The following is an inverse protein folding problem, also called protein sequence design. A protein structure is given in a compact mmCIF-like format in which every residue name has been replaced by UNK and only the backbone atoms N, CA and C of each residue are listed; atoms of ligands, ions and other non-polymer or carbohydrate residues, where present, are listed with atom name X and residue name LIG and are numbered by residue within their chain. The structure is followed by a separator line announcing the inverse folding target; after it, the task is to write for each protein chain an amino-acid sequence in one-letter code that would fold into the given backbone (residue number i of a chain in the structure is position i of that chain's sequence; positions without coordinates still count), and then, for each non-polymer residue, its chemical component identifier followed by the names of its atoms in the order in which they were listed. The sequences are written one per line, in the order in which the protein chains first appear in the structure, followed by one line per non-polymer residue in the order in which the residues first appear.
data_IF_007081561877
#
_entry.id   IF_007081561877
#
_cell.length_a   1.000
_cell.length_b   1.000
_cell.length_c   1.000
_cell.angle_alpha   90.00
_cell.angle_beta   90.00
_cell.angle_gamma   90.00
#
_symmetry.space_group_name_H-M   'P 1'
#
loop_
_entity.id
_entity.type
_entity.pdbx_description
1 polymer ?
#
# COMPACT_ATOMS: atom_id res chain seq x y z
N UNK A 1 -2.83 -9.93 -15.27
CA UNK A 1 -2.71 -8.98 -14.29
C UNK A 1 -2.63 -7.14 -15.52
N UNK A 2 -3.37 -6.57 -14.44
CA UNK A 2 -3.76 -5.54 -15.44
C UNK A 2 -2.66 -4.81 -15.61
N UNK A 3 -2.45 -4.18 -16.72
CA UNK A 3 -1.01 -3.32 -17.35
C UNK A 3 -1.49 -1.74 -17.39
N UNK A 4 -2.30 -1.89 -16.56
CA UNK A 4 -2.75 0.07 -16.26
C UNK A 4 -1.80 0.82 -15.73
N UNK A 5 -0.92 -0.19 -14.80
CA UNK A 5 -0.15 0.65 -14.23
C UNK A 5 1.04 0.97 -14.65
N UNK A 6 1.79 -0.34 -15.58
CA UNK A 6 2.50 -0.10 -16.49
C UNK A 6 2.62 1.47 -17.52
N UNK A 7 1.35 1.41 -18.24
CA UNK A 7 1.21 2.07 -19.19
C UNK A 7 0.62 3.25 -18.19
N UNK A 8 0.36 3.83 -17.36
CA UNK A 8 0.48 4.90 -16.29
C UNK A 8 1.81 5.26 -16.32
N UNK A 9 2.80 4.72 -16.05
CA UNK A 9 4.35 4.50 -15.61
C UNK A 9 4.89 5.27 -17.19
N UNK A 10 4.71 4.52 -17.99
CA UNK A 10 4.95 4.78 -19.26
C UNK A 10 4.83 6.33 -19.95
N UNK A 11 3.58 6.88 -19.48
CA UNK A 11 2.60 8.63 -19.85
C UNK A 11 3.35 9.05 -19.32
N UNK A 12 3.64 9.17 -17.63
CA UNK A 12 4.61 10.03 -17.28
C UNK A 12 5.97 9.88 -17.20
N UNK A 13 6.31 9.04 -17.94
CA UNK A 13 7.92 8.93 -18.16
C UNK A 13 8.25 10.02 -19.54
N UNK A 14 6.76 9.30 -20.52
CA UNK A 14 7.11 10.37 -21.62
C UNK A 14 6.29 11.56 -21.57
N UNK A 15 5.39 12.16 -20.60
CA UNK A 15 4.89 13.37 -21.12
C UNK A 15 5.02 14.40 -19.55
N UNK A 16 5.88 13.83 -18.55
CA UNK A 16 6.24 14.64 -17.17
C UNK A 16 7.77 14.73 -17.39
N UNK A 17 8.52 15.76 -17.11
CA UNK A 17 9.66 16.44 -16.84
C UNK A 17 10.15 15.45 -15.42
N UNK A 18 11.66 14.55 -15.52
CA UNK A 18 11.43 14.01 -14.18
C UNK A 18 11.87 14.54 -12.85
N UNK A 19 11.25 15.99 -12.79
CA UNK A 19 11.53 16.69 -11.93
C UNK A 19 10.08 16.72 -11.35
N UNK A 20 9.23 16.94 -11.91
CA UNK A 20 7.94 16.92 -11.29
C UNK A 20 6.95 15.69 -11.20
N UNK A 21 8.05 14.66 -11.79
CA UNK A 21 7.20 12.95 -11.43
C UNK A 21 8.39 12.27 -10.65
N UNK A 22 9.27 13.38 -9.75
CA UNK A 22 10.03 12.43 -8.27
C UNK A 22 8.82 12.40 -7.18
N UNK A 23 7.92 12.90 -7.24
CA UNK A 23 7.15 12.92 -6.27
C UNK A 23 5.87 13.04 -6.31
N UNK A 24 4.70 12.90 -5.49
CA UNK A 24 3.50 13.47 -5.92
C UNK A 24 2.71 12.45 -7.18
N UNK A 25 2.99 11.75 -7.09
CA UNK A 25 2.52 10.88 -8.69
C UNK A 25 1.82 9.34 -8.00
N UNK A 26 0.48 9.28 -7.94
CA UNK A 26 -0.76 8.75 -7.55
C UNK A 26 -2.02 8.01 -8.15
N UNK A 27 -1.83 6.75 -7.97
CA UNK A 27 -3.37 5.97 -8.49
C UNK A 27 -4.15 5.78 -7.51
N UNK A 28 -5.13 6.11 -7.77
CA UNK A 28 -6.35 6.47 -6.38
C UNK A 28 -7.64 5.65 -6.64
N UNK A 29 -8.24 4.55 -6.06
CA UNK A 29 -9.41 4.24 -6.28
C UNK A 29 -10.34 4.86 -5.18
N UNK A 30 -11.67 4.37 -5.69
CA UNK A 30 -13.01 5.30 -5.05
C UNK A 30 -13.08 3.68 -3.83
N UNK A 31 -13.11 2.55 -4.53
CA UNK A 31 -12.74 1.43 -3.57
C UNK A 31 -11.87 0.71 -3.23
N UNK A 32 -10.71 0.76 -2.50
CA UNK A 32 -9.40 0.38 -2.33
C UNK A 32 -9.13 -0.93 -1.51
N UNK A 33 -10.17 -1.88 -1.21
CA UNK A 33 -10.24 -2.89 -0.58
C UNK A 33 -11.50 -4.32 -1.26
N UNK A 34 -10.53 -5.39 -1.24
CA UNK A 34 -11.53 -6.33 -1.75
C UNK A 34 -12.74 -6.88 -0.48
N UNK A 35 -13.75 -6.99 -0.27
CA UNK A 35 -15.01 -7.40 0.23
C UNK A 35 -15.52 -8.14 -0.71
N UNK A 36 -16.38 -9.62 0.00
CA UNK A 36 -17.22 -9.98 -0.83
C UNK A 36 -17.17 -9.59 -2.64
N UNK A 37 -15.75 -9.89 -3.11
CA UNK A 37 -15.78 -10.01 -4.00
C UNK A 37 -16.15 -11.30 -5.42
N UNK A 38 -16.46 -10.64 -6.24
CA UNK A 38 -17.32 -11.74 -7.91
C UNK A 38 -17.08 -11.21 -8.63
N UNK A 39 -16.50 -12.45 -9.82
CA UNK A 39 -15.73 -12.15 -11.05
C UNK A 39 -16.32 -11.07 -11.71
N UNK A 40 -17.68 -10.84 -11.81
CA UNK A 40 -18.91 -9.70 -12.33
C UNK A 40 -18.30 -8.49 -11.95
N UNK A 41 -17.74 -8.18 -10.41
CA UNK A 41 -17.30 -6.79 -10.50
C UNK A 41 -16.26 -6.61 -10.66
N UNK A 42 -15.17 -7.28 -11.31
CA UNK A 42 -13.89 -6.90 -11.86
C UNK A 42 -13.68 -5.73 -12.54
N UNK A 43 -12.83 -4.88 -12.59
CA UNK A 43 -12.05 -4.48 -11.49
C UNK A 43 -13.08 -3.73 -10.27
N UNK A 44 -12.66 -4.37 -9.27
CA UNK A 44 -13.57 -4.38 -7.90
C UNK A 44 -12.98 -3.00 -6.80
N UNK A 45 -11.59 -2.95 -6.89
CA UNK A 45 -10.75 -2.57 -5.69
C UNK A 45 -9.40 -2.19 -6.19
N UNK A 46 -8.86 -1.10 -5.71
CA UNK A 46 -6.96 -1.36 -6.03
C UNK A 46 -6.87 -2.42 -6.11
N UNK A 47 -7.12 -3.28 -5.12
CA UNK A 47 -6.40 -4.60 -4.79
C UNK A 47 -5.95 -5.20 -6.19
N UNK A 48 -7.18 -5.34 -6.98
CA UNK A 48 -6.80 -5.94 -8.50
C UNK A 48 -5.95 -5.15 -9.41
N UNK A 49 -5.47 -3.74 -9.10
CA UNK A 49 -4.61 -3.82 -10.11
C UNK A 49 -3.17 -4.08 -9.62
N UNK A 50 -3.31 -4.01 -8.42
CA UNK A 50 -1.48 -4.51 -7.81
C UNK A 50 -1.80 -5.13 -6.74
N UNK A 51 -1.58 -6.59 -6.61
CA UNK A 51 -1.69 -7.47 -5.23
C UNK A 51 -1.30 -7.21 -4.20
N UNK A 52 0.23 -6.86 -4.56
CA UNK A 52 0.70 -6.17 -2.77
C UNK A 52 0.23 -4.92 -1.93
N UNK A 53 -0.47 -4.59 -2.70
CA UNK A 53 -1.55 -3.07 -2.37
C UNK A 53 -1.98 -3.94 -0.80
N UNK A 54 -2.03 -3.16 0.30
CA UNK A 54 -2.57 -3.38 1.51
C UNK A 54 -3.11 -2.32 2.11
N UNK A 55 -4.70 -2.34 2.15
CA UNK A 55 -5.47 -0.96 2.34
C UNK A 55 -5.25 -0.70 4.00
N UNK A 56 -4.99 -1.23 4.53
CA UNK A 56 -5.16 -1.47 6.27
C UNK A 56 -3.73 -0.38 7.06
N UNK A 57 -2.66 -0.31 6.12
CA UNK A 57 -1.73 0.40 6.30
C UNK A 57 -1.66 1.66 6.99
N UNK A 58 -2.72 2.28 7.25
CA UNK A 58 -2.75 3.59 7.71
C UNK A 58 -3.49 3.56 8.97
N UNK A 59 -4.05 2.18 9.44
CA UNK A 59 -5.12 1.72 10.38
C UNK A 59 -3.58 1.79 11.69
N UNK A 60 -4.12 2.33 12.82
CA UNK A 60 -3.52 1.76 13.78
C UNK A 60 -2.86 0.26 14.33
N UNK A 61 -4.64 -0.87 13.70
CA UNK A 61 -4.56 -1.82 13.51
C UNK A 61 -3.39 -3.02 12.66
N UNK A 62 -2.90 -2.10 11.69
CA UNK A 62 -1.86 -2.71 10.86
C UNK A 62 -0.91 -3.42 11.63
N UNK A 63 -0.48 -4.74 10.79
CA UNK A 63 0.41 -5.66 11.17
C UNK A 63 0.59 -5.99 10.12
N UNK A 64 2.25 -5.85 9.68
CA UNK A 64 2.76 -6.40 8.70
C UNK A 64 2.62 -8.27 8.22
N UNK A 65 2.90 -8.43 6.91
CA UNK A 65 2.49 -9.75 6.91
C UNK A 65 3.85 -10.63 6.89
N UNK A 66 4.91 -10.07 7.48
CA UNK A 66 6.35 -11.01 7.56
C UNK A 66 6.79 -9.95 8.57
N UNK A 67 7.21 -10.42 9.48
CA UNK A 67 8.66 -9.48 10.33
C UNK A 67 9.38 -9.24 9.60
N UNK A 68 10.24 -9.45 8.19
CA UNK A 68 11.24 -8.89 7.87
C UNK A 68 10.35 -7.79 7.01
N UNK A 69 8.97 -7.89 6.68
CA UNK A 69 8.44 -6.59 6.00
C UNK A 69 8.35 -5.59 7.24
N UNK A 70 7.92 -5.87 8.37
CA UNK A 70 7.89 -4.99 9.54
C UNK A 70 9.35 -4.20 9.73
N UNK A 71 10.17 -4.84 9.59
CA UNK A 71 11.44 -4.24 9.89
C UNK A 71 12.09 -3.38 8.78
N UNK A 72 11.34 -3.51 7.25
CA UNK A 72 11.82 -2.25 6.11
C UNK A 72 10.68 -1.37 6.77
N UNK A 73 9.48 -1.17 7.26
CA UNK A 73 8.81 0.27 7.92
C UNK A 73 9.25 0.37 8.76
N UNK A 74 9.90 -0.29 10.06
CA UNK A 74 10.10 0.12 10.76
C UNK A 74 11.69 1.30 10.52
N UNK A 75 12.30 0.48 9.80
CA UNK A 75 13.61 1.43 9.62
C UNK A 75 13.22 2.69 8.86
N UNK A 76 12.50 2.96 8.16
CA UNK A 76 11.83 4.00 7.67
C UNK A 76 11.62 4.71 8.45
N UNK A 77 10.47 4.67 9.82
CA UNK A 77 9.99 5.18 10.37
C UNK A 77 10.97 6.00 11.45
N UNK A 78 11.98 5.45 11.66
CA UNK A 78 13.72 5.79 12.44
C UNK A 78 14.31 7.06 11.47
N UNK A 79 14.31 6.66 9.89
CA UNK A 79 14.79 7.34 9.40
C UNK A 79 14.50 8.80 8.83
N UNK A 80 12.61 8.82 9.30
CA UNK A 80 12.06 9.83 9.20
C UNK A 80 11.87 10.89 10.29
N UNK A 81 11.40 9.84 11.22
CA UNK A 81 10.87 10.76 12.56
C UNK A 81 12.08 11.37 13.41
N UNK A 82 11.51 12.09 14.17
CA UNK A 82 12.55 12.85 15.16
C UNK A 82 12.91 11.84 16.48
N UNK A 83 12.15 10.64 16.77
CA UNK A 83 12.20 9.79 17.44
C UNK A 83 12.08 7.99 17.10
N UNK A 84 13.05 7.42 17.48
CA UNK A 84 12.89 6.06 17.00
C UNK A 84 11.62 5.41 17.51
N UNK A 85 10.66 6.30 18.56
CA UNK A 85 9.31 5.52 18.89
C UNK A 85 8.45 4.64 18.19
N UNK A 86 7.97 5.24 16.97
CA UNK A 86 7.50 4.30 16.22
C UNK A 86 7.94 2.95 15.08
N UNK A 87 9.43 3.01 14.89
CA UNK A 87 10.12 2.23 14.77
C UNK A 87 10.27 0.91 15.61
N UNK A 88 10.63 1.21 17.01
CA UNK A 88 10.89 0.62 18.43
C UNK A 88 9.62 -0.53 18.53
N UNK A 89 8.43 0.74 18.68
CA UNK A 89 6.45 0.27 18.86
C UNK A 89 6.68 -0.86 17.74
N UNK A 90 6.62 -0.85 16.36
CA UNK A 90 6.44 -1.49 15.03
C UNK A 90 7.02 -2.90 15.62
N UNK A 91 8.38 -2.83 15.82
CA UNK A 91 9.28 -4.66 16.78
C UNK A 91 8.87 -4.89 17.50
N UNK A 92 8.66 -4.36 18.25
CA UNK A 92 7.64 -5.08 19.11
C UNK A 92 6.58 -5.51 18.91
N UNK A 93 5.79 -4.86 18.63
CA UNK A 93 4.67 -5.68 17.77
C UNK A 93 4.63 -7.07 17.07
N UNK A 94 5.96 -7.01 16.00
CA UNK A 94 5.98 -7.76 15.07
C UNK A 94 6.76 -9.00 16.42
N UNK A 95 7.65 -8.56 17.25
CA UNK A 95 7.70 -9.94 18.15
C UNK A 95 6.78 -10.31 19.06
N UNK A 96 5.78 -9.58 19.76
CA UNK A 96 4.42 -10.21 19.83
C UNK A 96 3.78 -11.14 18.81
N UNK A 97 3.57 -10.97 17.66
CA UNK A 97 3.25 -11.15 16.62
C UNK A 97 3.46 -12.51 16.50
N UNK A 98 4.69 -12.81 15.92
CA UNK A 98 5.65 -14.01 16.02
C UNK A 98 5.50 -15.06 17.68
N UNK A 99 5.79 -14.46 18.53
CA UNK A 99 5.43 -15.53 20.03
C UNK A 99 3.84 -15.86 19.70
N UNK A 100 2.81 -14.93 19.26
CA UNK A 100 1.21 -15.51 19.17
C UNK A 100 1.39 -16.60 18.38
N UNK A 101 2.20 -16.88 16.90
CA UNK A 101 2.48 -17.51 15.81
C UNK A 101 2.99 -19.06 16.09
N UNK A 102 4.03 -18.82 17.00
CA UNK A 102 5.30 -19.88 17.34
C UNK A 102 4.55 -20.31 18.55
N UNK A 103 4.16 -19.49 19.79
CA UNK A 103 3.37 -20.51 20.81
C UNK A 103 2.20 -19.88 21.39
N UNK A 104 1.16 -20.48 20.90
CA UNK A 104 0.04 -19.89 20.95
C UNK A 104 -0.88 -20.05 22.34
N UNK A 105 -0.25 -21.35 23.24
CA UNK A 105 -0.66 -21.26 24.22
C UNK A 105 -0.18 -20.44 25.46
N UNK A 106 0.94 -20.04 25.18
CA UNK A 106 1.41 -18.99 25.82
C UNK A 106 1.91 -17.45 25.21
N UNK A 107 1.01 -17.47 24.97
CA UNK A 107 0.67 -15.78 23.39
C UNK A 107 0.58 -14.85 24.39
N UNK A 108 1.17 -13.57 24.70
CA UNK A 108 1.18 -12.97 25.25
C UNK A 108 -0.18 -11.61 24.50
N UNK A 109 -0.85 -11.60 25.91
CA UNK A 109 -2.22 -10.99 25.77
C UNK A 109 -1.55 -8.81 25.76
N UNK A 110 -0.90 -8.03 24.80
CA UNK A 110 -0.28 -7.01 25.16
C UNK A 110 -1.86 -5.68 25.37
N UNK A 111 -2.09 -5.58 27.21
CA UNK A 111 -2.84 -4.82 27.97
C UNK A 111 -2.13 -3.25 27.46
N UNK A 112 -0.84 -3.20 27.36
CA UNK A 112 -0.11 -1.85 27.14
C UNK A 112 0.46 -1.32 25.63
N UNK A 113 1.40 -0.58 24.88
CA UNK A 113 2.16 -0.50 24.47
C UNK A 113 3.11 -2.34 23.96
N UNK A 114 3.41 -2.28 22.72
CA UNK A 114 4.05 -3.73 22.42
C UNK A 114 5.13 -3.80 23.16
N UNK A 115 5.94 -2.57 23.03
CA UNK A 115 7.41 -2.29 23.50
C UNK A 115 7.50 -2.19 25.07
N UNK A 116 6.45 -1.60 25.51
CA UNK A 116 6.36 -1.54 27.12
C UNK A 116 6.30 -2.91 27.84
N UNK A 117 5.18 -3.88 26.73
CA UNK A 117 4.61 -5.30 27.14
C UNK A 117 5.79 -6.27 27.06
N UNK A 118 6.42 -5.80 26.19
CA UNK A 118 8.09 -6.44 25.77
C UNK A 118 8.91 -6.48 27.34
N UNK A 119 9.22 -5.08 27.41
CA UNK A 119 9.83 -5.19 28.54
C UNK A 119 9.76 -5.51 29.88
N UNK A 120 8.37 -5.43 30.03
CA UNK A 120 7.54 -6.06 31.03
C UNK A 120 7.62 -7.64 31.15
N UNK A 121 8.14 -8.39 30.25
CA UNK A 121 8.00 -9.86 29.95
C UNK A 121 9.95 -9.83 30.18
N UNK A 122 10.30 -8.88 30.00
CA UNK A 122 12.21 -8.96 30.15
C UNK A 122 12.44 -8.84 31.40
N UNK A 123 11.54 -7.87 32.33
CA UNK A 123 11.95 -7.77 33.69
C UNK A 123 12.50 -8.63 34.19
N UNK A 124 13.74 -8.40 35.00
CA UNK A 124 14.91 -9.11 36.10
C UNK A 124 15.76 -10.48 35.09
N UNK A 125 15.61 -10.30 33.47
CA UNK A 125 16.25 -11.20 32.83
C UNK A 125 17.31 -10.37 31.94
N UNK A 126 18.52 -10.13 32.76
CA UNK A 126 19.89 -8.98 32.29
C UNK A 126 20.12 -9.74 30.49
N UNK A 127 20.26 -11.30 30.62
CA UNK A 127 20.61 -11.81 29.37
C UNK A 127 19.78 -11.39 28.19
N UNK A 128 18.55 -11.49 28.60
CA UNK A 128 17.12 -11.26 27.48
C UNK A 128 16.79 -10.04 27.07
N UNK A 129 16.92 -9.15 28.20
CA UNK A 129 17.47 -7.96 27.60
C UNK A 129 18.17 -7.35 27.00
N UNK A 130 19.57 -7.99 27.12
CA UNK A 130 20.26 -7.50 26.31
C UNK A 130 20.16 -7.72 24.56
N UNK A 131 20.01 -9.43 24.96
CA UNK A 131 19.70 -9.79 23.20
C UNK A 131 18.54 -8.57 22.54
N UNK A 132 17.34 -8.60 23.41
CA UNK A 132 16.36 -7.88 22.54
C UNK A 132 16.88 -6.73 22.56
N UNK A 133 17.43 -6.06 22.83
CA UNK A 133 18.24 -3.99 22.87
C UNK A 133 19.18 -4.45 21.50
N UNK A 134 20.18 -5.21 21.32
CA UNK A 134 21.00 -6.06 20.45
C UNK A 134 20.23 -6.37 18.99
N UNK A 135 18.87 -6.81 19.26
CA UNK A 135 18.25 -7.16 17.88
C UNK A 135 17.49 -5.60 17.68
N UNK A 136 17.39 -5.42 18.45
CA UNK A 136 16.54 -3.42 18.12
C UNK A 136 17.85 -2.48 17.39
N UNK A 137 19.11 -2.53 18.01
CA UNK A 137 20.33 -2.12 17.08
C UNK A 137 20.51 -2.73 15.77
N UNK A 138 20.23 -3.80 15.82
CA UNK A 138 20.27 -4.37 14.46
C UNK A 138 19.81 -4.40 13.59
N UNK A 139 18.18 -4.21 13.90
CA UNK A 139 17.14 -4.04 12.81
C UNK A 139 16.88 -2.68 12.83
N UNK A 140 16.98 -1.79 13.39
CA UNK A 140 16.78 -0.74 13.28
C UNK A 140 17.96 0.50 13.22
N UNK A 141 18.99 0.29 13.21
CA UNK A 141 20.16 1.53 13.82
C UNK A 141 21.16 1.27 13.06
N UNK A 142 21.59 -0.18 12.60
CA UNK A 142 22.59 -0.42 11.63
C UNK A 142 22.37 0.19 10.53
N UNK A 143 23.59 0.64 9.69
CA UNK A 143 23.58 1.45 8.50
C UNK A 143 23.43 0.15 7.24
N UNK A 144 24.06 -1.17 7.33
CA UNK A 144 23.82 -1.88 7.15
C UNK A 144 22.45 -2.22 6.25
N UNK A 145 21.65 -2.40 5.41
CA UNK A 145 20.61 -2.95 5.01
C UNK A 145 20.73 -4.75 5.04
N UNK A 146 19.75 -5.23 5.75
CA UNK A 146 19.87 -6.62 6.58
C UNK A 146 19.30 -7.46 4.67
N UNK A 147 20.40 -8.14 4.48
CA UNK A 147 20.17 -8.85 3.13
C UNK A 147 19.54 -10.70 3.30
N UNK A 148 18.38 -10.78 2.70
CA UNK A 148 17.91 -11.80 2.45
C UNK A 148 18.68 -13.25 2.78
N UNK A 149 20.15 -13.26 2.81
CA UNK A 149 21.15 -14.15 2.98
C UNK A 149 21.73 -14.27 4.98
N UNK A 150 22.01 -12.79 5.13
CA UNK A 150 21.65 -12.38 6.73
C UNK A 150 20.49 -13.00 7.54
N UNK A 151 19.39 -13.06 6.78
CA UNK A 151 18.12 -13.23 7.19
C UNK A 151 17.76 -14.28 7.35
N UNK A 152 18.11 -15.63 6.39
CA UNK A 152 18.43 -16.64 6.28
C UNK A 152 19.21 -17.30 6.99
N UNK A 153 20.03 -17.07 7.12
CA UNK A 153 21.33 -17.83 8.34
C UNK A 153 21.60 -17.37 9.78
N UNK A 154 21.18 -16.05 9.98
CA UNK A 154 21.03 -15.55 11.62
C UNK A 154 20.03 -14.98 12.15
N UNK A 155 19.15 -14.15 11.45
CA UNK A 155 18.30 -13.00 11.70
C UNK A 155 17.12 -13.86 12.33
N UNK A 156 16.49 -14.57 11.17
CA UNK A 156 15.05 -15.46 11.81
C UNK A 156 14.90 -16.60 12.73
N UNK A 157 16.18 -17.10 12.85
CA UNK A 157 16.38 -18.25 13.84
C UNK A 157 17.16 -17.21 15.15
N UNK A 158 17.07 -15.99 15.50
CA UNK A 158 17.98 -15.08 16.61
C UNK A 158 16.65 -14.75 17.09
N UNK A 159 15.55 -14.51 16.24
CA UNK A 159 14.48 -13.77 16.45
C UNK A 159 12.89 -14.92 17.42
N UNK A 160 13.64 -16.32 16.62
CA UNK A 160 12.66 -17.11 16.95
C UNK A 160 13.15 -17.39 18.61
N UNK A 161 14.86 -17.79 18.79
CA UNK A 161 15.05 -17.76 19.89
C UNK A 161 14.80 -16.80 21.26
N UNK A 162 14.89 -15.30 20.57
CA UNK A 162 14.26 -14.24 21.47
C UNK A 162 12.58 -14.68 21.95
N UNK A 163 11.80 -15.13 21.12
CA UNK A 163 10.63 -15.58 20.89
C UNK A 163 9.93 -16.31 21.96
N UNK A 164 10.91 -17.72 21.79
CA UNK A 164 11.23 -18.41 22.75
C UNK A 164 11.43 -18.28 24.34
N UNK A 165 12.50 -17.23 24.12
CA UNK A 165 12.30 -16.96 25.79
C UNK A 165 12.14 -16.28 26.25
N UNK A 166 11.00 -15.21 25.32
CA UNK A 166 10.27 -14.27 26.34
C UNK A 166 9.10 -14.71 26.64
N UNK A 167 8.91 -16.42 26.57
CA UNK A 167 7.57 -16.93 26.89
C UNK A 167 8.40 -18.08 27.74
N UNK A 168 9.70 -18.63 27.29
CA UNK A 168 10.36 -19.68 28.55
C UNK A 168 9.70 -21.33 28.06
N UNK A 169 9.35 -20.77 26.81
CA UNK A 169 9.33 -22.13 25.51
C UNK A 169 10.97 -22.59 25.32
N UNK A 170 10.36 -23.91 24.45
CA UNK A 170 11.72 -24.76 23.57
C UNK A 170 11.20 -24.48 22.00
N UNK A 171 11.96 -23.74 21.09
CA UNK A 171 12.17 -23.01 19.87
C UNK A 171 11.64 -24.86 18.69
N UNK A 172 11.85 -25.88 19.44
CA UNK A 172 11.84 -26.69 18.90
C UNK A 172 10.12 -27.21 18.66
N UNK A 173 9.36 -26.61 19.63
CA UNK A 173 8.13 -26.59 19.96
C UNK A 173 7.14 -25.27 19.12
N UNK A 174 7.53 -25.08 18.70
CA UNK A 174 7.23 -23.65 17.69
C UNK A 174 6.57 -24.49 16.58
N UNK A 175 5.10 -23.51 16.56
CA UNK A 175 3.90 -23.70 15.31
C UNK A 175 4.72 -23.42 13.95
N UNK A 176 4.46 -24.11 12.93
CA UNK A 176 4.90 -23.63 11.28
C UNK A 176 4.38 -22.61 11.15
N UNK A 177 3.19 -21.70 11.58
CA UNK A 177 2.98 -20.57 11.08
C UNK A 177 3.79 -20.00 11.34
N UNK A 178 4.81 -19.74 12.19
CA UNK A 178 5.67 -19.08 12.63
C UNK A 178 7.33 -19.11 11.61
N UNK A 179 7.20 -19.89 10.69
CA UNK A 179 8.31 -19.74 9.81
C UNK A 179 7.70 -19.10 8.46
N UNK A 180 6.28 -19.13 8.18
CA UNK A 180 5.84 -18.29 6.85
C UNK A 180 5.86 -16.93 7.38
N UNK A 181 6.00 -16.43 8.99
CA UNK A 181 5.70 -15.16 9.53
C UNK A 181 7.77 -14.36 9.03
N UNK A 182 8.32 -15.48 9.65
CA UNK A 182 9.53 -15.23 9.38
C UNK A 182 10.52 -15.59 8.08
N UNK A 183 9.24 -15.33 6.88
CA UNK A 183 9.70 -15.76 5.57
C UNK A 183 10.52 -13.93 5.25
N UNK A 184 11.39 -14.05 4.17
CA UNK A 184 11.92 -13.01 3.73
C UNK A 184 11.06 -12.36 3.08
N UNK A 185 10.94 -10.94 3.27
CA UNK A 185 9.97 -10.02 2.41
C UNK A 185 11.58 -8.84 1.39
N UNK A 186 11.15 -8.83 0.17
CA UNK A 186 12.07 -7.84 -0.50
C UNK A 186 11.87 -6.60 -0.02
N UNK A 187 12.93 -5.90 0.77
CA UNK A 187 12.80 -4.31 0.46
C UNK A 187 12.17 -3.53 -0.05
N UNK A 188 11.09 -2.49 -0.01
CA UNK A 188 10.38 -1.85 -1.09
C UNK A 188 11.44 -0.62 -1.82
N UNK A 189 12.19 -0.73 -3.11
CA UNK A 189 12.94 0.13 -3.61
C UNK A 189 12.85 1.69 -3.86
N UNK A 190 11.64 2.06 -2.77
CA UNK A 190 11.35 3.52 -3.03
C UNK A 190 12.18 4.59 -1.54
N UNK A 191 12.99 5.40 -2.27
CA UNK A 191 13.74 6.39 -1.40
C UNK A 191 12.47 7.52 -1.40
N UNK A 192 11.64 7.68 -1.35
CA UNK A 192 11.08 8.42 -0.45
C UNK A 192 9.43 8.45 -0.90
N UNK A 193 8.16 7.65 0.32
CA UNK A 193 7.06 7.55 -0.43
C UNK A 193 6.23 8.42 0.72
N UNK A 194 6.84 9.84 0.83
CA UNK A 194 5.93 10.49 1.60
C UNK A 194 5.37 10.48 2.97
N UNK A 195 4.42 11.04 3.48
CA UNK A 195 4.00 11.34 4.65
C UNK A 195 4.34 10.10 5.79
N UNK A 196 4.15 9.02 5.62
CA UNK A 196 4.30 7.66 6.40
C UNK A 196 5.11 6.79 6.26
N UNK A 197 5.62 5.89 7.17
CA UNK A 197 6.55 4.61 6.71
C UNK A 197 5.59 3.67 6.40
N UNK A 198 4.74 3.59 6.13
CA UNK A 198 3.35 2.29 5.62
C UNK A 198 3.37 2.92 4.36
N UNK A 199 3.67 4.36 3.44
CA UNK A 199 3.50 4.64 2.57
C UNK A 199 4.76 3.98 1.50
N UNK A 200 5.40 2.79 2.73
CA UNK A 200 6.55 2.47 0.87
C UNK A 200 5.67 1.14 0.56
N UNK A 201 4.97 0.72 1.29
CA UNK A 201 4.22 -0.63 0.77
C UNK A 201 3.35 -0.60 -0.08
N UNK A 202 2.46 0.73 0.01
CA UNK A 202 1.25 1.01 -0.96
C UNK A 202 2.30 1.99 -2.43
N UNK A 203 3.21 1.63 -2.71
CA UNK A 203 4.00 2.05 -3.50
C UNK A 203 4.48 1.04 -5.03
N UNK A 204 4.03 1.72 -6.18
CA UNK A 204 4.42 0.84 -7.30
C UNK A 204 5.47 1.15 -8.23
N UNK A 205 6.67 0.58 -7.80
CA UNK A 205 7.64 1.43 -9.75
C UNK A 205 7.75 1.18 -10.60
N UNK A 206 7.64 1.32 -11.59
CA UNK A 206 7.79 1.55 -12.95
C UNK A 206 9.00 2.01 -13.43
N UNK A 207 9.82 1.33 -14.32
CA UNK A 207 11.37 1.55 -14.93
C UNK A 207 10.84 0.89 -16.17
N UNK A 208 12.00 1.93 -16.81
CA UNK A 208 11.58 1.78 -18.60
C UNK A 208 13.37 2.52 -19.04
N UNK A 209 14.56 1.20 -18.87
CA UNK A 209 15.79 1.98 -19.28
C UNK A 209 16.17 2.20 -18.42
N UNK A 210 17.35 3.71 -18.02
CA UNK A 210 17.53 4.17 -17.04
C UNK A 210 16.36 5.02 -16.27
N UNK A 211 15.36 5.03 -16.61
CA UNK A 211 14.18 6.05 -15.79
C UNK A 211 13.34 4.89 -15.23
N UNK A 212 13.06 5.55 -13.95
CA UNK A 212 12.17 5.29 -12.90
C UNK A 212 10.82 6.15 -13.05
N UNK A 213 9.23 5.90 -12.13
CA UNK A 213 9.09 6.34 -11.70
C UNK A 213 7.74 5.76 -10.30
N UNK A 214 7.72 6.13 -9.03
CA UNK A 214 7.30 5.69 -7.80
C UNK A 214 5.87 6.25 -7.84
N UNK A 215 4.72 5.39 -8.30
CA UNK A 215 3.57 5.57 -8.27
C UNK A 215 2.45 4.87 -7.01
N UNK A 216 2.19 5.99 -6.15
CA UNK A 216 1.46 5.51 -5.10
C UNK A 216 0.13 5.12 -5.07
N UNK A 217 0.04 4.03 -4.27
CA UNK A 217 -1.48 3.36 -4.58
C UNK A 217 -2.12 4.28 -3.04
N UNK A 218 -3.86 4.69 -3.28
CA UNK A 218 -4.29 5.04 -2.13
C UNK A 218 -5.97 4.83 -2.73
N UNK A 219 -6.74 5.42 -1.31
CA UNK A 219 -8.12 5.48 -1.96
C UNK A 219 -7.92 7.44 -2.02
N UNK A 220 -9.33 7.70 -2.80
CA UNK A 220 -9.55 9.64 -3.29
C UNK A 220 -9.97 9.47 -1.93
N UNK A 221 -10.65 9.18 -0.92
CA UNK A 221 -10.44 9.52 0.60
C UNK A 221 -9.59 9.65 1.18
N UNK A 222 -8.12 9.34 1.03
CA UNK A 222 -6.86 9.22 1.75
C UNK A 222 -6.11 10.46 1.21
N UNK A 223 -6.55 10.47 0.35
CA UNK A 223 -5.44 11.88 -0.31
C UNK A 223 -6.42 13.06 -0.77
N UNK A 224 -7.46 13.22 0.12
CA UNK A 224 -8.09 14.58 0.46
C UNK A 224 -7.30 15.48 1.02
N UNK A 225 -7.34 16.74 0.22
CA UNK A 225 -6.78 17.76 0.43
C UNK A 225 -5.30 17.96 0.06
N UNK A 226 -4.60 16.35 -0.45
CA UNK A 226 -3.39 16.97 -0.83
C UNK A 226 -3.15 17.47 -2.63
N UNK A 227 -1.73 17.83 -3.06
CA UNK A 227 -2.14 18.40 -4.11
C UNK A 227 -0.85 17.11 -5.27
N UNK A 228 -1.31 16.85 -5.96
CA UNK A 228 -0.57 15.92 -6.39
C UNK A 228 0.02 16.22 -8.22
N UNK A 229 1.17 15.65 -8.43
CA UNK A 229 1.60 16.22 -9.93
C UNK A 229 1.22 15.39 -10.98
N UNK A 230 0.58 13.99 -10.54
CA UNK A 230 -0.12 13.29 -11.40
C UNK A 230 -1.03 12.48 -10.77
N UNK A 231 -2.36 12.30 -11.22
CA UNK A 231 -3.16 11.09 -10.99
C UNK A 231 -3.66 10.61 -11.89
N UNK A 232 -3.47 9.19 -11.51
CA UNK A 232 -4.69 8.03 -12.10
C UNK A 232 -5.87 7.84 -11.43
N UNK A 233 -7.10 7.56 -12.05
CA UNK A 233 -7.89 7.15 -10.87
C UNK A 233 -8.71 5.76 -11.91
N UNK A 234 -8.50 4.72 -10.84
CA UNK A 234 -8.79 3.42 -11.18
C UNK A 234 -10.00 3.36 -11.19
N UNK A 235 -10.62 2.52 -12.15
CA UNK A 235 -12.13 1.86 -12.54
C UNK A 235 -11.90 1.01 -11.09
N UNK A 236 -13.32 1.37 -10.11
CA UNK A 236 -13.62 0.35 -9.18
C UNK A 236 -15.15 -0.26 -8.91
N UNK A 237 -15.56 -0.74 -8.36
CA UNK A 237 -16.91 -1.66 -8.20
C UNK A 237 -17.60 -1.33 -6.99
N UNK A 238 -18.49 -0.17 -6.51
CA UNK A 238 -19.15 -0.45 -5.14
C UNK A 238 -20.61 0.02 -6.22
N UNK A 239 -21.61 -1.26 -6.04
CA UNK A 239 -23.47 -1.08 -7.07
C UNK A 239 -23.08 -1.21 -8.82
N UNK A 240 -21.81 -0.36 -9.12
CA UNK A 240 -21.85 -0.31 -10.24
C UNK A 240 -20.70 0.64 -10.38
N UNK A 241 -19.70 0.04 -11.50
CA UNK A 241 -18.26 0.58 -11.83
C UNK A 241 -18.26 2.27 -11.66
N UNK A 242 -17.46 2.70 -10.95
CA UNK A 242 -17.20 4.31 -10.61
C UNK A 242 -16.84 5.52 -11.75
N UNK A 243 -16.48 5.27 -12.54
CA UNK A 243 -15.50 5.65 -13.94
C UNK A 243 -17.31 5.42 -15.04
N UNK A 244 -17.80 4.35 -14.92
CA UNK A 244 -18.90 4.42 -15.69
C UNK A 244 -20.25 5.19 -15.60
N UNK A 245 -20.27 5.42 -13.98
CA UNK A 245 -21.28 6.31 -13.47
C UNK A 245 -20.64 7.71 -14.23
N UNK A 246 -20.00 8.51 -14.45
CA UNK A 246 -19.69 9.58 -14.61
C UNK A 246 -19.52 9.58 -16.49
N UNK A 247 -19.45 8.84 -17.38
CA UNK A 247 -19.55 8.87 -18.09
C UNK A 247 -20.25 10.21 -19.31
N UNK A 248 -21.28 10.29 -18.93
CA UNK A 248 -22.01 11.63 -19.45
C UNK A 248 -21.64 13.17 -19.39
N UNK A 249 -20.70 13.34 -18.00
CA UNK A 249 -19.94 14.00 -18.08
C UNK A 249 -18.54 14.16 -18.71
N UNK A 250 -18.25 13.38 -18.82
CA UNK A 250 -16.78 12.98 -19.61
C UNK A 250 -17.19 13.23 -20.91
N UNK A 251 -18.05 12.61 -21.60
CA UNK A 251 -18.67 12.73 -22.82
C UNK A 251 -19.07 14.45 -23.10
N UNK A 252 -18.96 14.92 -22.41
CA UNK A 252 -19.81 16.63 -22.42
C UNK A 252 -20.90 16.57 -23.16
N UNK A 253 -21.89 15.58 -22.37
CA UNK A 253 -23.63 15.50 -23.22
C UNK A 253 -24.36 16.70 -22.62
N UNK A 254 -25.21 17.29 -23.09
CA UNK A 254 -26.32 18.03 -22.29
C UNK A 254 -26.81 17.22 -21.02
N UNK A 255 -27.07 16.16 -21.10
CA UNK A 255 -27.68 15.66 -19.88
C UNK A 255 -26.82 15.36 -19.22
N UNK A 256 -25.52 16.31 -18.57
CA UNK A 256 -24.42 16.35 -17.31
C UNK A 256 -25.01 17.98 -16.64
N UNK A 257 -25.90 18.66 -17.22
CA UNK A 257 -26.27 19.37 -16.46
C UNK A 257 -27.90 19.29 -15.85
N UNK A 258 -28.36 17.99 -15.70
CA UNK A 258 -29.19 17.91 -14.61
C UNK A 258 -28.49 17.64 -13.46
N UNK A 259 -29.35 17.72 -12.56
CA UNK A 259 -29.16 17.63 -11.21
C UNK A 259 -28.95 16.24 -11.22
N UNK A 260 -28.08 15.21 -10.94
CA UNK A 260 -27.93 14.24 -10.39
C UNK A 260 -28.56 13.44 -8.84
N UNK A 261 -29.36 12.68 -8.86
CA UNK A 261 -29.93 11.92 -7.05
C UNK A 261 -28.75 12.00 -6.18
N UNK A 262 -29.56 11.47 -5.24
CA UNK A 262 -27.93 11.39 -3.96
C UNK A 262 -27.04 10.81 -4.17
N UNK A 263 -26.99 9.36 -4.64
CA UNK A 263 -26.38 8.34 -5.10
C UNK A 263 -25.10 8.64 -5.86
N UNK A 264 -25.72 9.13 -7.71
CA UNK A 264 -24.55 10.28 -8.59
C UNK A 264 -24.27 11.04 -7.72
N UNK A 265 -24.93 12.08 -6.82
CA UNK A 265 -23.81 13.41 -6.34
C UNK A 265 -22.54 12.83 -5.37
N UNK A 266 -22.74 12.04 -4.50
CA UNK A 266 -21.76 11.19 -3.87
C UNK A 266 -20.61 11.30 -4.94
N UNK A 267 -21.01 9.62 -5.50
CA UNK A 267 -19.95 9.56 -7.01
C UNK A 267 -19.54 10.95 -7.46
N UNK A 268 -19.92 11.89 -8.08
CA UNK A 268 -19.46 13.02 -8.40
C UNK A 268 -18.71 13.48 -7.54
N UNK A 269 -19.33 13.67 -6.26
CA UNK A 269 -18.22 14.92 -5.28
C UNK A 269 -16.92 14.27 -5.13
N UNK A 270 -17.12 12.08 -5.02
CA UNK A 270 -15.48 11.76 -5.35
C UNK A 270 -14.61 12.15 -6.13
N UNK A 271 -15.37 11.76 -6.82
CA UNK A 271 -14.47 11.86 -8.26
C UNK A 271 -14.12 13.27 -8.30
N UNK A 272 -14.79 14.59 -8.49
CA UNK A 272 -14.48 15.90 -8.19
C UNK A 272 -13.22 16.05 -7.54
N UNK A 273 -12.91 15.66 -6.04
CA UNK A 273 -12.13 15.31 -5.35
C UNK A 273 -10.44 14.68 -6.31
N UNK A 274 -11.19 13.51 -7.02
CA UNK A 274 -9.72 13.00 -7.15
C UNK A 274 -9.32 13.76 -8.46
N UNK A 275 -10.22 14.18 -9.59
CA UNK A 275 -9.72 14.60 -10.56
C UNK A 275 -9.42 16.04 -10.19
N UNK A 276 -9.00 17.05 -9.28
CA UNK A 276 -8.87 18.08 -8.66
C UNK A 276 -7.45 18.25 -7.78
N UNK A 277 -6.73 17.02 -7.41
CA UNK A 277 -5.93 17.02 -7.06
C UNK A 277 -4.71 16.66 -7.94
N UNK A 278 -4.37 16.57 -9.05
CA UNK A 278 -3.20 16.88 -10.21
C UNK A 278 -2.90 17.81 -11.01
N UNK A 279 -1.95 18.90 -10.91
CA UNK A 279 -1.75 19.92 -11.57
C UNK A 279 -1.08 19.66 -12.66
N UNK A 280 -0.53 18.61 -13.07
CA UNK A 280 0.27 18.35 -14.33
C UNK A 280 -0.73 17.34 -15.13
N UNK A 281 -0.91 15.84 -14.63
CA UNK A 281 -1.57 15.09 -15.56
C UNK A 281 -2.42 14.07 -14.58
N UNK A 282 -3.54 14.38 -15.19
CA UNK A 282 -4.99 13.16 -14.93
C UNK A 282 -5.12 12.46 -16.04
N UNK A 283 -5.33 10.83 -15.41
CA UNK A 283 -5.65 9.61 -15.95
C UNK A 283 -6.58 9.09 -15.75
N UNK A 284 -7.91 8.43 -16.13
CA UNK A 284 -8.69 7.68 -16.21
C UNK A 284 -8.71 6.20 -16.23
N UNK A 285 -8.93 4.65 -15.80
CA UNK A 285 -8.92 3.77 -16.05
C UNK A 285 -10.02 3.45 -15.81
N UNK A 286 -10.79 2.59 -17.61
CA UNK A 286 -11.84 2.32 -17.49
C UNK A 286 -12.23 0.72 -18.33
N UNK A 287 -13.05 0.13 -17.72
CA UNK A 287 -13.37 -1.08 -18.57
C UNK A 287 -13.91 -0.64 -20.17
N UNK A 288 -12.50 -1.85 -21.00
CA UNK A 288 -13.25 -1.51 -22.52
C UNK A 288 -14.71 -1.64 -22.45
N UNK A 289 -15.39 -2.64 -22.11
CA UNK A 289 -17.46 -3.07 -21.67
C UNK A 289 -17.68 -1.67 -21.47
N UNK A 290 -16.99 -0.35 -20.72
CA UNK A 290 -17.55 0.37 -20.80
C UNK A 290 -18.11 1.67 -22.00
N UNK A 291 -16.89 1.28 -23.00
CA UNK A 291 -17.12 1.99 -24.54
C UNK A 291 -18.32 1.70 -24.73
N UNK A 292 -18.90 0.35 -24.70
CA UNK A 292 -19.73 -0.62 -25.59
C UNK A 292 -18.96 -1.21 -26.64
N UNK A 293 -19.92 -1.49 -27.61
CA UNK A 293 -19.19 -2.36 -28.80
C UNK A 293 -20.43 -1.69 -30.10
N UNK A 294 -19.64 -2.26 -31.66
CA UNK A 294 -19.96 -1.72 -32.34
C UNK A 294 -20.44 0.30 -32.73
N UNK A 295 -20.96 0.50 -32.99
CA UNK A 295 -21.58 2.27 -33.18
C UNK A 295 -21.88 2.66 -31.99
N UNK A 296 -21.59 2.23 -30.79
CA UNK A 296 -21.98 2.78 -29.41
C UNK A 296 -20.52 2.93 -29.00
N UNK A 297 -19.38 2.28 -29.25
CA UNK A 297 -18.49 2.32 -29.22
C UNK A 297 -17.54 3.98 -29.91
N UNK A 298 -17.97 3.61 -31.22
CA UNK A 298 -17.53 4.60 -32.24
C UNK A 298 -17.96 6.25 -31.65
N UNK A 299 -19.05 5.90 -31.57
CA UNK A 299 -19.55 7.29 -30.38
C UNK A 299 -19.27 7.73 -29.97
N UNK A 300 -19.10 6.95 -28.77
CA UNK A 300 -18.82 7.51 -27.44
C UNK A 300 -17.32 7.95 -27.11
N UNK A 301 -16.14 6.86 -27.85
CA UNK A 301 -15.25 7.51 -28.63
C UNK A 301 -14.66 8.84 -28.68
N UNK A 302 -15.50 9.13 -30.21
CA UNK A 302 -15.93 10.59 -30.75
C UNK A 302 -15.60 11.43 -30.00
N UNK A 303 -17.32 11.34 -28.85
CA UNK A 303 -17.10 12.51 -27.54
C UNK A 303 -16.36 12.42 -26.84
N UNK A 304 -15.47 11.80 -26.18
CA UNK A 304 -14.55 12.02 -25.17
C UNK A 304 -13.64 12.33 -26.40
N UNK A 305 -13.06 12.46 -27.27
CA UNK A 305 -11.90 12.77 -28.01
C UNK A 305 -12.05 14.54 -28.07
N UNK A 306 -13.18 14.53 -28.71
CA UNK A 306 -14.06 16.00 -28.89
C UNK A 306 -14.33 16.85 -27.36
N UNK A 307 -14.23 15.92 -26.28
CA UNK A 307 -14.09 16.86 -24.78
C UNK A 307 -12.51 16.65 -24.35
N UNK A 308 -11.67 16.21 -25.44
CA UNK A 308 -10.29 16.96 -25.13
C UNK A 308 -9.52 15.25 -24.35
N UNK A 309 -10.26 14.18 -24.27
CA UNK A 309 -9.11 13.14 -23.47
C UNK A 309 -9.10 12.45 -25.00
N UNK A 310 -7.46 11.71 -24.64
CA UNK A 310 -6.64 11.08 -25.10
C UNK A 310 -6.77 9.58 -24.80
N UNK A 311 -7.52 8.72 -25.37
CA UNK A 311 -8.08 6.99 -25.19
C UNK A 311 -6.89 5.76 -25.58
N UNK A 312 -6.39 5.43 -25.15
CA UNK A 312 -5.44 4.40 -24.88
C UNK A 312 -6.21 3.04 -24.69
N UNK A 313 -5.64 1.82 -25.71
CA UNK A 313 -6.16 0.82 -25.29
C UNK A 313 -5.17 -0.07 -24.81
N UNK A 314 -5.38 -0.94 -23.53
CA UNK A 314 -3.88 -1.70 -22.84
C UNK A 314 -4.75 -3.08 -22.43
#
# INVERSE_FOLDING_TARGET
MSNVLDAYGQLLIQHLPADVRTSGVYAVGAVHRLENDKPEHFPKAVEHYWAPYQSEVNKPSFKPRTFSEGVHIARRYVARDATAALGVELIASCLLTLVRLAFPRDAIVARSRSHQCVEQHLAGRAGVVAAYRGWLERLLFSPADITQAEWDATVASGLMDLAADLVFSDQLQAAADAEAYLAWSTAPLVEDPGDNGGALLNTYRFEVGSENVNIRLSSIHAEKGKTHAATLILETYNRTHFVNKLLPWLEGRASAAKRPNEVAKKSMMLMYVGMTRPTHMLCLAMRKSTMGEGKAETKRRAALQQAGWAIIDI
#
